data_IF_309394217231
#
_entry.id   IF_309394217231
#
_cell.length_a   1.000
_cell.length_b   1.000
_cell.length_c   1.000
_cell.angle_alpha   90.00
_cell.angle_beta   90.00
_cell.angle_gamma   90.00
#
_symmetry.space_group_name_H-M   'P 1'
#
loop_
_entity.id
_entity.type
_entity.pdbx_description
1 polymer ?
#
# COMPACT_ATOMS: atom_id res chain seq x y z
N UNK A 1 -24.43 19.23 14.25
CA UNK A 1 -23.55 20.53 13.17
C UNK A 1 -24.27 19.54 11.83
N UNK A 2 -24.68 20.97 11.47
CA UNK A 2 -24.99 20.19 9.37
C UNK A 2 -23.92 20.59 8.76
N UNK A 3 -23.28 19.23 8.32
CA UNK A 3 -21.71 19.10 7.84
C UNK A 3 -21.92 18.82 6.44
N UNK A 4 -21.73 20.45 6.01
CA UNK A 4 -21.41 19.94 4.42
C UNK A 4 -20.41 19.72 3.57
N UNK A 5 -20.59 18.68 2.86
CA UNK A 5 -19.04 18.26 2.67
C UNK A 5 -18.69 18.96 1.41
N UNK A 6 -17.21 19.41 1.25
CA UNK A 6 -16.66 20.26 -0.01
C UNK A 6 -16.41 19.35 -1.08
N UNK A 7 -16.51 18.09 -0.93
CA UNK A 7 -16.79 17.40 -2.04
C UNK A 7 -17.74 16.16 -2.16
N UNK A 8 -18.25 15.66 -2.90
CA UNK A 8 -18.99 14.38 -2.97
C UNK A 8 -18.23 13.09 -3.23
N UNK A 9 -18.73 11.96 -2.92
CA UNK A 9 -18.37 11.01 -3.63
C UNK A 9 -18.92 10.55 -5.00
N UNK A 10 -20.19 10.78 -5.24
CA UNK A 10 -20.95 10.49 -6.19
C UNK A 10 -21.69 10.00 -5.94
N UNK A 11 -22.06 9.15 -4.20
CA UNK A 11 -22.96 7.92 -3.90
C UNK A 11 -23.38 8.75 -2.76
N UNK A 12 -24.64 8.82 -2.80
CA UNK A 12 -25.57 9.57 -1.59
C UNK A 12 -25.04 8.84 0.33
N UNK A 13 -25.32 7.43 -0.11
CA UNK A 13 -25.08 6.79 1.31
C UNK A 13 -23.63 6.55 1.34
N UNK A 14 -22.44 7.06 0.75
CA UNK A 14 -21.23 7.38 1.12
C UNK A 14 -21.42 8.48 1.96
N UNK A 15 -21.81 9.55 0.58
CA UNK A 15 -21.73 11.02 1.60
C UNK A 15 -22.55 10.89 2.80
N UNK A 16 -23.74 10.30 3.40
CA UNK A 16 -24.29 10.33 4.53
C UNK A 16 -23.46 9.56 5.29
N UNK A 17 -22.62 8.19 5.07
CA UNK A 17 -21.75 7.87 6.46
C UNK A 17 -19.95 8.98 6.20
N UNK A 18 -20.03 9.24 5.47
CA UNK A 18 -18.64 10.49 5.53
C UNK A 18 -19.37 11.46 6.91
N UNK A 19 -20.71 12.34 6.42
CA UNK A 19 -20.94 13.28 7.15
C UNK A 19 -21.36 12.55 8.64
N UNK A 20 -22.38 11.41 8.42
CA UNK A 20 -22.62 10.71 10.30
C UNK A 20 -20.88 10.30 10.87
N UNK A 21 -19.79 10.25 10.43
CA UNK A 21 -18.56 9.98 10.70
C UNK A 21 -17.59 11.48 11.03
N UNK A 22 -17.79 12.35 9.91
CA UNK A 22 -17.14 13.57 10.22
C UNK A 22 -17.77 14.35 11.78
N UNK A 23 -19.52 13.97 12.03
CA UNK A 23 -19.94 14.85 12.66
C UNK A 23 -19.81 14.39 14.10
N UNK A 24 -19.40 13.26 13.98
CA UNK A 24 -18.44 12.09 15.70
C UNK A 24 -17.63 12.67 15.93
N UNK A 25 -16.80 12.43 15.24
CA UNK A 25 -15.11 13.58 15.00
C UNK A 25 -15.43 14.91 15.80
N UNK A 26 -15.83 15.82 14.80
CA UNK A 26 -15.82 16.66 15.05
C UNK A 26 -16.39 16.90 16.73
N UNK A 27 -17.62 16.34 17.16
CA UNK A 27 -17.86 16.47 17.99
C UNK A 27 -17.40 15.80 19.62
N UNK A 28 -16.44 14.99 19.05
CA UNK A 28 -15.63 14.47 19.84
C UNK A 28 -13.71 15.02 20.02
N UNK A 29 -14.02 15.85 18.89
CA UNK A 29 -12.27 16.11 19.00
C UNK A 29 -12.68 17.85 18.61
N UNK A 30 -12.52 18.24 19.10
CA UNK A 30 -13.64 19.74 19.07
C UNK A 30 -12.46 21.13 18.87
N UNK A 31 -12.43 21.48 17.73
CA UNK A 31 -10.86 22.24 16.66
C UNK A 31 -9.62 21.43 16.53
N UNK A 32 -9.71 20.21 16.89
CA UNK A 32 -8.82 19.51 17.02
C UNK A 32 -8.37 18.77 15.46
N UNK A 33 -9.59 18.51 14.63
CA UNK A 33 -9.07 18.21 13.28
C UNK A 33 -8.81 19.34 12.40
N UNK A 34 -8.02 18.86 11.37
CA UNK A 34 -7.56 20.00 9.99
C UNK A 34 -8.10 19.61 9.38
N UNK A 35 -8.66 18.66 8.64
CA UNK A 35 -9.13 18.12 7.25
C UNK A 35 -9.57 16.94 7.26
N UNK A 36 -9.95 16.48 6.20
CA UNK A 36 -10.36 15.14 5.93
C UNK A 36 -10.14 14.64 4.61
N UNK A 37 -9.86 13.54 4.35
CA UNK A 37 -9.02 13.22 2.83
C UNK A 37 -9.87 11.75 2.36
N UNK A 38 -10.67 12.02 1.58
CA UNK A 38 -11.46 10.49 0.89
C UNK A 38 -10.19 9.79 0.22
N UNK A 39 -9.51 8.73 0.01
CA UNK A 39 -8.68 8.15 -0.34
C UNK A 39 -9.52 7.14 -0.95
N UNK A 40 -8.76 5.75 -2.01
CA UNK A 40 -9.12 4.99 -2.37
C UNK A 40 -10.49 4.64 -3.56
N UNK A 41 -11.06 3.71 -3.46
CA UNK A 41 -11.99 3.74 -5.03
C UNK A 41 -12.88 4.75 -4.63
N UNK A 42 -13.02 4.85 -3.64
CA UNK A 42 -14.15 5.65 -3.42
C UNK A 42 -14.40 7.52 -4.19
N UNK A 43 -13.06 7.34 -4.04
CA UNK A 43 -12.69 9.04 -4.25
C UNK A 43 -12.40 9.29 -5.58
N UNK A 44 -11.99 7.90 -6.24
CA UNK A 44 -12.14 8.47 -8.02
C UNK A 44 -13.55 7.35 -8.47
N UNK A 45 -13.89 7.24 -7.77
CA UNK A 45 -15.38 6.22 -8.67
C UNK A 45 -14.98 4.67 -9.31
N UNK A 46 -13.91 4.36 -8.59
CA UNK A 46 -13.38 2.96 -8.97
C UNK A 46 -14.26 2.07 -8.07
N UNK A 47 -14.93 2.10 -7.16
CA UNK A 47 -15.39 1.89 -5.57
C UNK A 47 -16.23 0.29 -6.29
N UNK A 48 -16.39 -1.07 -6.27
CA UNK A 48 -17.72 -1.77 -6.36
C UNK A 48 -17.82 -2.56 -4.96
N UNK A 49 -18.98 -3.50 -5.16
CA UNK A 49 -19.23 -4.24 -4.14
C UNK A 49 -20.50 -3.00 -3.54
N UNK A 50 -21.42 -2.15 -4.21
CA UNK A 50 -22.18 -1.33 -3.27
C UNK A 50 -23.50 -2.28 -2.17
N UNK A 51 -23.48 -3.49 -2.44
CA UNK A 51 -23.75 -4.65 -1.80
C UNK A 51 -23.11 -5.32 -0.92
N UNK A 52 -23.89 -6.04 0.45
CA UNK A 52 -23.18 -6.44 1.66
C UNK A 52 -22.29 -7.55 1.20
N UNK A 53 -21.17 -7.49 -0.36
CA UNK A 53 -20.73 -8.39 -0.65
C UNK A 53 -19.52 -8.42 0.23
N UNK A 54 -18.71 -9.55 0.97
CA UNK A 54 -17.72 -9.66 1.72
C UNK A 54 -16.25 -9.23 0.72
N UNK A 55 -16.39 -8.65 -0.51
CA UNK A 55 -15.34 -8.41 -0.82
C UNK A 55 -15.33 -6.76 -1.69
N UNK A 56 -16.65 -6.18 -1.06
CA UNK A 56 -17.03 -4.75 -1.20
C UNK A 56 -15.84 -4.05 -1.09
N UNK A 57 -15.23 -2.61 -1.83
CA UNK A 57 -14.65 -1.46 -1.36
C UNK A 57 -14.91 -1.09 -0.12
N UNK A 58 -14.02 -0.73 0.54
CA UNK A 58 -13.84 -0.02 1.78
C UNK A 58 -13.61 1.44 1.35
N UNK A 59 -14.06 2.04 2.52
CA UNK A 59 -14.42 3.68 2.92
C UNK A 59 -12.50 4.03 3.12
N UNK A 60 -11.56 4.51 2.76
CA UNK A 60 -10.51 5.00 3.19
C UNK A 60 -10.12 6.52 3.44
N UNK A 61 -10.26 6.90 4.39
CA UNK A 61 -10.18 8.09 5.52
C UNK A 61 -8.54 8.51 5.89
N UNK A 62 -8.42 9.59 5.59
CA UNK A 62 -6.85 10.20 6.32
C UNK A 62 -7.70 11.45 7.21
N UNK A 63 -7.61 11.14 8.42
CA UNK A 63 -7.90 12.40 9.17
C UNK A 63 -6.59 13.05 9.35
N UNK A 64 -6.73 14.17 9.50
CA UNK A 64 -5.46 14.78 9.74
C UNK A 64 -6.01 15.82 11.44
N UNK A 65 -5.21 14.94 12.10
CA UNK A 65 -4.79 16.46 13.39
C UNK A 65 -4.23 17.43 13.44
N UNK A 66 -4.71 18.77 13.97
CA UNK A 66 -3.76 19.77 14.06
C UNK A 66 -2.50 19.73 15.33
N UNK A 67 -1.61 20.22 14.60
CA UNK A 67 -0.34 19.63 15.61
C UNK A 67 0.26 18.10 15.70
N UNK A 68 0.68 17.30 16.52
CA UNK A 68 0.39 16.01 17.38
C UNK A 68 -0.50 15.51 17.83
N UNK A 69 -0.90 14.47 17.26
CA UNK A 69 -2.02 13.37 17.93
C UNK A 69 -1.36 12.81 19.35
N UNK A 70 -2.58 13.13 20.18
CA UNK A 70 -2.29 12.27 21.60
C UNK A 70 -2.60 11.09 21.68
N UNK A 71 -1.91 10.24 22.51
CA UNK A 71 -2.61 9.11 22.75
C UNK A 71 -3.65 8.49 22.90
N UNK A 72 -4.36 9.76 24.14
CA UNK A 72 -5.84 9.40 24.69
C UNK A 72 -6.49 9.63 23.09
N UNK A 73 -6.06 11.08 22.31
CA UNK A 73 -6.87 10.84 21.10
C UNK A 73 -6.95 10.09 20.10
N UNK A 74 -5.64 9.08 19.76
CA UNK A 74 -5.36 7.74 19.15
C UNK A 74 -6.54 7.06 19.94
N UNK A 75 -6.65 6.99 20.85
CA UNK A 75 -7.44 5.67 21.37
C UNK A 75 -8.92 5.84 21.30
N UNK A 76 -9.49 7.15 21.80
CA UNK A 76 -11.27 7.45 21.11
C UNK A 76 -11.33 7.88 19.79
N UNK A 77 -10.14 7.44 18.99
CA UNK A 77 -10.12 7.75 17.40
C UNK A 77 -10.92 6.85 17.12
N UNK A 78 -9.93 5.66 17.72
CA UNK A 78 -9.79 3.95 17.27
C UNK A 78 -11.24 3.72 17.80
N UNK A 79 -12.08 3.67 18.81
CA UNK A 79 -12.92 3.46 19.30
C UNK A 79 -14.27 4.01 18.66
N UNK A 80 -13.90 5.12 18.16
CA UNK A 80 -15.15 5.68 17.14
C UNK A 80 -14.92 4.53 15.39
N UNK A 81 -13.94 4.63 15.20
CA UNK A 81 -13.78 4.23 14.16
C UNK A 81 -14.39 2.35 14.07
N UNK A 82 -13.81 2.02 15.45
CA UNK A 82 -14.37 0.48 15.64
C UNK A 82 -16.07 0.46 16.08
N UNK A 83 -16.30 1.33 16.54
CA UNK A 83 -17.93 1.61 16.71
C UNK A 83 -18.46 1.73 15.45
N UNK A 84 -18.20 2.44 14.59
CA UNK A 84 -18.48 2.75 13.32
C UNK A 84 -18.33 1.54 12.15
N UNK A 85 -17.63 0.65 12.38
CA UNK A 85 -17.18 -0.20 11.80
C UNK A 85 -18.55 -1.97 12.18
N UNK A 86 -18.97 -1.51 13.28
CA UNK A 86 -19.69 -2.60 13.49
C UNK A 86 -21.20 -2.38 13.25
N UNK A 87 -21.79 -1.12 12.99
CA UNK A 87 -23.03 -0.31 12.82
C UNK A 87 -22.81 0.25 11.43
N UNK A 88 -21.72 -0.22 10.71
CA UNK A 88 -21.78 0.09 9.06
C UNK A 88 -21.31 -1.25 8.33
N UNK A 89 -22.71 -1.43 7.05
CA UNK A 89 -22.87 -1.97 6.40
C UNK A 89 -21.38 -1.73 5.48
N UNK A 90 -20.84 -0.94 5.00
CA UNK A 90 -20.12 -0.72 4.15
C UNK A 90 -18.85 -0.47 5.25
N UNK A 91 -17.50 -0.79 4.91
CA UNK A 91 -16.03 -1.58 5.87
C UNK A 91 -15.61 0.50 5.86
N UNK A 92 -14.92 0.71 6.80
CA UNK A 92 -14.77 2.07 6.88
C UNK A 92 -12.98 1.37 7.78
N UNK A 93 -12.13 2.45 6.62
CA UNK A 93 -10.42 2.37 7.37
C UNK A 93 -10.13 3.39 7.47
N UNK A 94 -10.17 4.05 8.33
CA UNK A 94 -10.35 5.54 8.34
C UNK A 94 -8.94 5.40 9.86
N UNK A 95 -7.77 6.64 9.70
CA UNK A 95 -6.73 7.20 9.95
C UNK A 95 -6.41 8.39 10.15
N UNK A 96 -5.90 8.22 11.58
CA UNK A 96 -5.78 9.39 12.00
C UNK A 96 -4.02 10.02 12.29
N UNK A 97 -3.64 11.04 11.69
CA UNK A 97 -2.49 11.23 11.04
C UNK A 97 -2.03 12.82 11.50
N UNK A 98 -0.89 13.22 12.77
CA UNK A 98 -0.73 14.49 12.92
C UNK A 98 -0.15 15.82 11.84
N UNK A 99 -0.50 16.55 11.96
CA UNK A 99 -0.01 17.30 11.22
C UNK A 99 0.79 17.68 10.98
N UNK A 100 1.71 18.12 12.39
CA UNK A 100 2.97 18.07 12.51
C UNK A 100 3.91 17.19 12.11
N UNK A 101 3.21 15.90 11.89
CA UNK A 101 4.82 14.83 10.73
C UNK A 101 4.29 14.50 9.79
N UNK A 102 3.17 15.34 9.21
CA UNK A 102 3.31 15.47 7.49
C UNK A 102 3.74 16.85 6.87
N UNK A 103 3.79 17.47 8.03
CA UNK A 103 4.55 19.72 7.26
C UNK A 103 5.78 19.18 7.23
N UNK A 104 6.50 18.64 8.73
CA UNK A 104 7.65 18.84 8.78
C UNK A 104 8.14 17.35 8.59
N UNK A 105 8.94 17.49 7.65
CA UNK A 105 9.57 16.45 6.90
C UNK A 105 9.82 15.39 8.06
N UNK A 106 9.71 13.47 7.63
CA UNK A 106 10.06 12.40 9.03
C UNK A 106 11.13 12.17 9.70
N UNK A 107 10.48 12.63 11.01
CA UNK A 107 11.53 12.51 12.43
C UNK A 107 12.13 11.32 11.94
N UNK A 108 13.18 10.53 11.95
CA UNK A 108 13.83 9.03 11.67
C UNK A 108 13.43 8.20 12.10
N UNK A 109 11.93 8.17 12.81
CA UNK A 109 11.00 6.76 13.16
C UNK A 109 9.22 6.99 11.96
N UNK A 110 9.54 8.29 11.47
CA UNK A 110 7.87 8.29 11.10
C UNK A 110 8.22 7.95 9.67
N UNK A 111 7.82 6.36 9.93
CA UNK A 111 7.94 5.03 8.52
C UNK A 111 6.48 5.56 7.78
N UNK A 112 6.99 6.19 6.14
CA UNK A 112 5.51 6.24 5.23
C UNK A 112 4.79 7.37 5.15
N UNK A 113 5.52 8.35 5.98
CA UNK A 113 4.52 9.62 5.99
C UNK A 113 4.95 10.01 4.65
N UNK A 114 5.70 9.81 3.92
CA UNK A 114 6.47 10.45 2.22
C UNK A 114 5.07 9.56 1.78
N UNK A 115 4.89 8.54 1.63
CA UNK A 115 3.33 7.76 0.48
C UNK A 115 2.50 8.13 0.88
N UNK A 116 2.33 8.43 2.24
CA UNK A 116 0.95 9.12 2.49
C UNK A 116 0.80 10.52 1.99
N UNK A 117 1.87 11.54 2.50
CA UNK A 117 1.96 12.93 1.45
C UNK A 117 1.79 12.62 0.12
N UNK A 118 2.40 12.06 -0.70
CA UNK A 118 1.50 11.84 -1.83
C UNK A 118 0.43 11.11 -2.20
N UNK A 119 0.15 10.66 -1.61
CA UNK A 119 -1.53 10.27 -1.56
C UNK A 119 -2.59 11.47 -1.28
N UNK A 120 -2.13 11.96 -0.37
CA UNK A 120 -2.59 13.18 -0.10
C UNK A 120 -2.62 14.39 -1.40
N UNK A 121 -1.87 14.64 -1.72
CA UNK A 121 -1.42 15.17 -2.46
C UNK A 121 -1.94 15.00 -4.06
N UNK A 122 -1.57 13.82 -4.75
CA UNK A 122 -1.96 13.13 -5.87
C UNK A 122 -3.40 12.49 -6.08
N UNK A 123 -4.04 11.87 -5.06
CA UNK A 123 -5.12 10.78 -5.57
C UNK A 123 -5.66 10.77 -4.40
N UNK A 124 -6.21 11.60 -3.14
CA UNK A 124 -7.01 11.83 -2.30
C UNK A 124 -8.45 13.17 -2.59
N UNK A 125 -9.25 13.16 -2.29
CA UNK A 125 -10.45 14.25 -2.54
C UNK A 125 -10.46 15.15 -1.02
N UNK A 126 -10.81 16.15 -1.36
CA UNK A 126 -10.57 16.70 -0.05
C UNK A 126 -12.28 16.68 0.18
N UNK A 127 -12.30 16.28 1.66
CA UNK A 127 -14.04 16.27 1.58
C UNK A 127 -14.73 17.10 2.95
N UNK A 128 -13.95 17.83 3.50
CA UNK A 128 -14.47 19.07 4.65
C UNK A 128 -12.97 19.50 5.68
N UNK A 129 -13.20 20.74 5.92
CA UNK A 129 -12.10 21.22 7.13
C UNK A 129 -11.34 22.35 6.21
N UNK A 130 -9.80 22.42 6.46
CA UNK A 130 -8.89 23.05 5.74
C UNK A 130 -8.29 22.90 5.04
N UNK A 131 -8.29 22.52 3.62
CA UNK A 131 -7.31 22.08 2.61
C UNK A 131 -5.93 22.57 2.99
N UNK A 132 -4.59 21.21 3.19
CA UNK A 132 -3.47 21.42 3.45
C UNK A 132 -2.46 21.18 2.30
N UNK A 133 -2.87 20.63 1.24
CA UNK A 133 -2.17 19.81 0.34
C UNK A 133 -1.42 20.51 0.10
N UNK A 134 -1.14 21.95 -0.45
CA UNK A 134 -0.83 23.14 -0.95
C UNK A 134 0.77 23.41 0.21
N UNK A 135 0.40 22.94 1.62
CA UNK A 135 1.26 23.18 2.40
C UNK A 135 2.19 21.71 3.08
N UNK A 136 2.16 20.51 2.04
CA UNK A 136 2.52 19.21 2.02
C UNK A 136 3.74 19.08 1.25
N UNK A 137 5.35 18.82 2.17
CA UNK A 137 6.16 19.33 1.38
C UNK A 137 6.00 18.08 0.13
N UNK A 138 6.85 18.48 -0.83
CA UNK A 138 7.40 17.87 -1.73
C UNK A 138 8.22 16.40 -1.29
N UNK A 139 7.28 15.23 -2.08
CA UNK A 139 8.24 13.98 -1.73
C UNK A 139 9.06 13.53 -2.39
N UNK A 140 10.35 13.53 -2.24
CA UNK A 140 11.80 13.64 -3.27
C UNK A 140 11.36 11.63 -4.04
N UNK A 141 11.62 11.80 -5.34
CA UNK A 141 10.83 10.69 -6.13
C UNK A 141 11.95 9.55 -5.90
N UNK A 142 13.09 9.44 -4.94
CA UNK A 142 13.96 8.30 -4.41
C UNK A 142 13.07 7.96 -3.02
N UNK A 143 12.94 8.05 -2.66
CA UNK A 143 12.29 8.29 -1.41
C UNK A 143 10.45 7.00 -1.79
N UNK A 144 9.66 8.44 -2.67
CA UNK A 144 8.57 7.42 -2.97
C UNK A 144 8.85 5.86 -3.83
N UNK A 145 10.00 6.11 -4.66
CA UNK A 145 10.23 4.24 -4.70
C UNK A 145 10.01 3.43 -4.26
N UNK A 146 11.21 3.86 -3.26
CA UNK A 146 11.19 3.07 -2.16
C UNK A 146 10.24 2.48 -0.83
N UNK A 147 9.04 3.68 -0.82
CA UNK A 147 7.80 3.41 -0.11
C UNK A 147 6.61 2.40 -1.27
N UNK A 148 7.19 2.24 -1.87
CA UNK A 148 6.50 1.58 -2.99
C UNK A 148 7.00 0.23 -3.35
N UNK A 149 8.45 -0.28 -2.95
CA UNK A 149 9.19 -1.17 -3.17
C UNK A 149 8.67 -2.00 -1.66
N UNK A 150 9.07 -1.18 -0.69
CA UNK A 150 8.47 -1.54 0.57
C UNK A 150 7.56 -1.83 0.71
N UNK A 151 5.82 -1.07 0.12
CA UNK A 151 4.94 -1.56 0.47
C UNK A 151 4.30 -2.84 -0.77
N UNK A 152 4.89 -3.23 -1.67
CA UNK A 152 4.96 -4.16 -2.32
C UNK A 152 5.39 -5.55 -2.31
N UNK A 153 6.39 -5.49 -1.32
CA UNK A 153 7.11 -6.86 -0.41
C UNK A 153 5.84 -7.11 0.27
N UNK A 154 5.56 -5.88 1.45
CA UNK A 154 4.85 -6.31 1.93
C UNK A 154 3.59 -7.56 1.82
N UNK A 155 3.11 -6.92 0.38
CA UNK A 155 2.34 -7.29 -0.29
C UNK A 155 2.10 -8.84 -0.51
N UNK A 156 3.50 -8.78 -1.58
CA UNK A 156 3.87 -10.12 -2.07
C UNK A 156 3.98 -11.06 -0.97
N UNK A 157 4.11 -10.85 0.50
CA UNK A 157 4.06 -11.72 1.30
C UNK A 157 2.42 -12.22 1.61
N UNK A 158 1.42 -11.37 1.53
CA UNK A 158 0.11 -11.76 2.22
C UNK A 158 -0.59 -12.98 1.86
N UNK A 159 -0.54 -13.55 0.54
CA UNK A 159 -0.72 -14.86 0.20
C UNK A 159 -0.41 -16.27 0.65
N UNK A 160 1.37 -15.78 1.47
CA UNK A 160 2.36 -17.00 1.88
C UNK A 160 1.99 -17.52 3.55
N UNK A 161 1.87 -18.75 3.65
CA UNK A 161 1.08 -19.17 5.11
C UNK A 161 2.68 -18.81 5.70
N UNK A 162 2.00 -17.75 7.11
CA UNK A 162 2.41 -16.71 7.87
C UNK A 162 1.78 -16.47 9.29
N UNK A 163 2.65 -16.82 10.24
CA UNK A 163 1.83 -16.95 11.69
C UNK A 163 1.72 -15.23 11.88
N UNK A 164 2.05 -14.27 11.39
CA UNK A 164 1.52 -13.01 11.64
C UNK A 164 2.19 -12.33 10.58
N UNK A 165 1.40 -11.49 10.13
CA UNK A 165 1.71 -10.27 9.17
C UNK A 165 2.39 -9.38 10.15
N UNK A 166 3.55 -9.07 9.66
CA UNK A 166 4.24 -7.50 10.22
C UNK A 166 5.12 -7.17 9.58
N UNK A 167 5.52 -5.52 9.42
CA UNK A 167 6.72 -5.44 8.94
C UNK A 167 7.65 -5.03 9.69
N UNK A 168 8.66 -5.12 9.33
CA UNK A 168 9.68 -6.14 8.62
C UNK A 168 9.18 -7.44 8.56
N UNK A 169 9.23 -8.29 7.80
CA UNK A 169 8.92 -9.25 7.92
C UNK A 169 9.41 -10.32 8.63
N UNK A 170 8.87 -11.11 9.20
CA UNK A 170 9.36 -12.02 10.73
C UNK A 170 10.21 -13.18 9.41
N UNK A 171 9.45 -13.71 8.78
CA UNK A 171 10.30 -14.59 7.50
C UNK A 171 10.37 -13.68 5.91
N UNK A 172 11.82 -13.38 6.09
CA UNK A 172 11.88 -12.52 4.96
C UNK A 172 11.32 -13.70 3.76
N UNK A 173 11.22 -12.99 1.93
CA UNK A 173 10.91 -13.49 1.38
C UNK A 173 12.13 -13.45 0.46
N UNK A 174 12.57 -14.80 -0.25
CA UNK A 174 13.80 -15.45 -0.08
C UNK A 174 13.94 -15.51 -2.10
N UNK A 175 14.32 -15.00 -3.11
CA UNK A 175 14.23 -14.99 -4.53
C UNK A 175 14.85 -16.14 -5.25
N UNK A 176 14.45 -16.95 -6.09
CA UNK A 176 12.88 -16.48 -6.77
C UNK A 176 12.09 -17.63 -5.92
N UNK A 177 10.55 -16.75 -5.95
CA UNK A 177 9.66 -17.13 -5.04
C UNK A 177 9.02 -18.17 -6.04
N UNK A 178 8.27 -19.32 -5.25
CA UNK A 178 7.38 -19.96 -5.62
C UNK A 178 5.85 -19.55 -5.32
N UNK A 179 5.05 -20.86 -5.86
CA UNK A 179 4.01 -20.15 -5.74
C UNK A 179 3.10 -20.40 -4.46
N UNK A 180 2.58 -19.50 -4.05
CA UNK A 180 1.77 -19.54 -2.64
C UNK A 180 1.43 -20.69 -2.06
N UNK A 181 0.61 -21.42 -2.69
CA UNK A 181 0.36 -22.90 -3.15
C UNK A 181 -0.02 -23.17 -4.15
N UNK A 182 0.96 -24.14 -4.51
CA UNK A 182 1.09 -24.75 -5.86
C UNK A 182 -0.38 -25.88 -6.41
N UNK A 183 -0.70 -26.40 -4.93
CA UNK A 183 -1.85 -27.22 -4.89
C UNK A 183 -2.53 -26.43 -5.28
N UNK A 184 -3.27 -25.69 -5.08
CA UNK A 184 -4.39 -24.76 -5.25
C UNK A 184 -4.90 -24.30 -6.76
N UNK A 185 -5.82 -24.23 -6.44
CA UNK A 185 -6.72 -23.83 -8.18
C UNK A 185 -6.48 -22.49 -8.64
N UNK A 186 -6.20 -21.81 -7.96
CA UNK A 186 -5.27 -20.06 -7.88
C UNK A 186 -4.12 -20.16 -7.40
N UNK A 187 -3.25 -21.29 -6.70
CA UNK A 187 -2.03 -21.08 -7.03
C UNK A 187 -1.87 -20.06 -5.32
N UNK A 188 -2.89 -20.09 -4.76
CA UNK A 188 -2.89 -19.22 -3.41
C UNK A 188 -3.26 -18.16 -3.04
N UNK A 189 -3.64 -17.55 -4.65
CA UNK A 189 -3.88 -16.05 -4.79
C UNK A 189 -5.33 -15.76 -3.98
N UNK A 190 -6.26 -16.54 -3.98
CA UNK A 190 -7.12 -16.53 -4.11
C UNK A 190 -7.70 -16.64 -2.29
N UNK A 191 -6.59 -16.69 -1.72
CA UNK A 191 -6.63 -16.61 0.17
C UNK A 191 -5.60 -15.94 0.78
N UNK A 192 -6.07 -15.57 1.77
CA UNK A 192 -5.67 -14.71 3.29
C UNK A 192 -4.85 -15.74 4.15
N UNK A 193 -3.83 -16.70 4.46
CA UNK A 193 -4.04 -17.57 5.33
C UNK A 193 -3.48 -16.83 6.83
N UNK A 194 -3.44 -15.55 6.77
CA UNK A 194 -3.21 -14.96 8.27
C UNK A 194 -4.71 -14.60 8.32
N UNK A 195 -5.88 -15.16 7.90
CA UNK A 195 -6.83 -14.15 8.13
C UNK A 195 -7.88 -15.45 7.54
N UNK A 196 -8.10 -16.45 8.13
CA UNK A 196 -8.58 -17.54 7.91
C UNK A 196 -10.60 -17.38 7.54
N UNK A 197 -10.99 -16.24 7.76
CA UNK A 197 -12.43 -15.69 7.67
C UNK A 197 -12.26 -14.92 6.69
N UNK A 198 -11.12 -14.37 6.44
CA UNK A 198 -11.50 -13.74 4.97
C UNK A 198 -12.29 -14.41 3.92
N UNK A 199 -13.22 -13.40 2.85
CA UNK A 199 -13.56 -14.11 1.66
C UNK A 199 -12.79 -14.39 0.69
N UNK A 200 -12.74 -15.58 0.10
CA UNK A 200 -11.66 -16.26 -1.34
C UNK A 200 -12.27 -14.83 -2.00
N UNK A 201 -11.23 -14.50 -3.22
CA UNK A 201 -11.47 -13.44 -4.08
C UNK A 201 -10.24 -12.86 -4.64
N UNK A 202 -9.97 -12.36 -5.61
CA UNK A 202 -9.16 -11.89 -6.27
C UNK A 202 -8.53 -10.50 -6.11
N UNK A 203 -8.58 -9.94 -4.79
CA UNK A 203 -8.48 -8.59 -4.09
C UNK A 203 -6.73 -8.72 -3.54
N UNK A 204 -6.20 -10.08 -3.00
CA UNK A 204 -4.85 -10.23 -3.05
C UNK A 204 -3.98 -9.73 -4.08
N UNK A 205 -4.33 -10.57 -4.93
CA UNK A 205 -4.09 -10.58 -6.52
C UNK A 205 -4.48 -9.21 -7.39
N UNK A 206 -4.90 -8.56 -7.07
CA UNK A 206 -4.92 -7.27 -7.15
C UNK A 206 -4.34 -6.28 -6.67
N UNK A 207 -4.12 -6.63 -5.29
CA UNK A 207 -3.42 -5.67 -4.66
C UNK A 207 -1.67 -5.85 -5.13
N UNK A 208 -0.72 -7.21 -4.68
CA UNK A 208 0.34 -7.51 -5.46
C UNK A 208 0.46 -6.41 -6.57
N UNK A 209 -0.31 -7.29 -7.78
CA UNK A 209 -0.11 -6.63 -9.33
C UNK A 209 -0.22 -5.11 -9.51
N UNK A 210 -1.08 -4.36 -8.41
CA UNK A 210 -1.08 -2.95 -8.51
C UNK A 210 0.08 -2.27 -8.16
N UNK A 211 0.94 -2.98 -6.70
CA UNK A 211 1.94 -2.32 -6.42
C UNK A 211 3.14 -2.65 -7.60
N UNK A 212 2.80 -3.91 -8.65
CA UNK A 212 4.09 -4.47 -9.17
C UNK A 212 4.11 -2.90 -10.38
N UNK A 213 2.71 -2.65 -10.94
CA UNK A 213 2.28 -2.20 -11.52
C UNK A 213 3.42 -0.48 -11.66
N UNK A 214 2.92 -0.09 -10.17
CA UNK A 214 3.56 1.44 -9.80
C UNK A 214 4.68 1.10 -9.65
N UNK A 215 5.64 0.18 -9.13
CA UNK A 215 6.98 -0.08 -9.49
C UNK A 215 7.34 0.52 -10.69
N UNK A 216 6.84 0.23 -11.75
CA UNK A 216 7.00 -0.65 -13.38
C UNK A 216 7.22 0.93 -13.45
N UNK A 217 5.57 1.00 -13.46
CA UNK A 217 5.35 2.51 -13.58
C UNK A 217 6.56 3.69 -13.60
N UNK A 218 6.82 3.70 -12.18
CA UNK A 218 8.11 4.50 -11.66
C UNK A 218 9.09 4.77 -12.30
N UNK A 219 9.45 3.16 -12.31
CA UNK A 219 11.11 3.18 -12.75
C UNK A 219 11.06 3.32 -14.17
N UNK A 220 10.07 3.22 -15.18
CA UNK A 220 10.08 3.05 -16.46
C UNK A 220 9.77 4.96 -16.91
N UNK A 221 9.26 5.79 -16.41
CA UNK A 221 8.77 7.12 -16.83
C UNK A 221 8.91 8.08 -15.50
N UNK A 222 9.21 7.91 -14.34
CA UNK A 222 9.66 8.98 -13.46
C UNK A 222 8.11 9.58 -12.79
N UNK A 223 6.92 8.76 -12.90
CA UNK A 223 5.57 8.98 -12.30
C UNK A 223 5.32 8.94 -11.08
N UNK A 224 4.60 9.97 -10.65
CA UNK A 224 4.11 9.07 -9.71
C UNK A 224 2.18 8.27 -10.10
N UNK A 225 2.28 7.95 -8.94
CA UNK A 225 0.89 7.39 -8.86
C UNK A 225 0.50 6.73 -7.25
N UNK A 226 -0.87 7.37 -6.98
CA UNK A 226 -1.12 6.84 -5.72
C UNK A 226 -2.61 6.55 -5.46
N UNK A 227 -3.01 6.59 -6.30
CA UNK A 227 -4.44 5.05 -6.97
C UNK A 227 -4.19 4.16 -7.85
N UNK A 228 -4.53 2.88 -7.08
CA UNK A 228 -4.58 1.57 -8.24
C UNK A 228 -5.09 1.71 -9.56
N UNK A 229 -6.29 2.64 -9.79
CA UNK A 229 -6.82 2.78 -11.26
C UNK A 229 -6.42 4.18 -11.81
N UNK A 230 -5.50 4.64 -10.99
CA UNK A 230 -4.88 5.76 -11.80
C UNK A 230 -3.50 5.38 -11.86
N UNK A 231 -2.74 4.52 -11.24
CA UNK A 231 -1.40 3.30 -12.13
C UNK A 231 -2.19 2.86 -13.31
N UNK A 232 -3.27 2.45 -13.28
CA UNK A 232 -3.75 1.35 -14.58
C UNK A 232 -3.74 2.21 -15.64
N UNK A 233 -4.71 3.39 -15.57
CA UNK A 233 -4.46 4.66 -16.40
C UNK A 233 -3.18 4.73 -16.99
N UNK A 234 -2.41 4.91 -16.56
CA UNK A 234 -1.26 5.96 -16.59
C UNK A 234 -0.26 4.65 -17.15
N UNK A 235 -0.52 3.37 -16.89
CA UNK A 235 0.29 2.27 -17.68
C UNK A 235 -0.35 2.11 -18.71
N UNK A 236 -1.58 1.95 -18.96
CA UNK A 236 -2.33 2.35 -20.39
C UNK A 236 -1.97 3.23 -21.39
N UNK A 237 -1.70 3.85 -21.12
CA UNK A 237 -1.38 5.63 -21.35
C UNK A 237 0.11 5.69 -21.81
N UNK A 238 1.26 5.37 -20.86
CA UNK A 238 2.56 5.45 -21.13
C UNK A 238 3.37 4.10 -21.44
N UNK A 239 2.59 3.54 -21.16
CA UNK A 239 3.83 2.20 -21.14
C UNK A 239 2.76 0.67 -21.83
N UNK A 240 1.59 1.09 -23.07
CA UNK A 240 0.70 1.00 -23.69
C UNK A 240 1.33 -0.78 -24.94
N UNK A 241 2.53 -0.58 -24.91
CA UNK A 241 3.24 -2.21 -25.29
C UNK A 241 4.03 -2.58 -24.29
N UNK A 242 4.02 -2.44 -23.16
CA UNK A 242 4.70 -3.23 -22.23
C UNK A 242 3.71 -4.56 -21.71
N UNK A 243 4.20 -5.75 -22.00
CA UNK A 243 3.54 -6.76 -21.71
C UNK A 243 3.52 -7.01 -20.23
N UNK A 244 3.92 -6.11 -19.50
CA UNK A 244 4.24 -6.48 -18.29
C UNK A 244 2.86 -5.77 -17.78
N UNK A 245 2.71 -4.51 -17.64
CA UNK A 245 1.39 -3.37 -17.81
C UNK A 245 0.58 -4.42 -18.24
N UNK A 246 0.46 -4.89 -19.72
CA UNK A 246 -0.82 -5.33 -19.97
C UNK A 246 -1.38 -6.63 -19.21
N UNK A 247 -0.74 -7.54 -18.68
CA UNK A 247 -0.81 -8.42 -17.80
C UNK A 247 -1.42 -7.70 -16.54
N UNK A 248 -1.27 -6.57 -15.44
CA UNK A 248 -1.54 -6.35 -14.23
C UNK A 248 -2.55 -5.29 -14.76
N UNK A 249 -3.11 -4.94 -15.96
CA UNK A 249 -4.02 -4.24 -16.42
C UNK A 249 -5.08 -5.26 -16.86
N UNK A 250 -4.98 -6.39 -16.91
CA UNK A 250 -6.05 -7.23 -17.74
C UNK A 250 -6.36 -7.98 -16.07
N UNK A 251 -5.29 -8.13 -15.34
CA UNK A 251 -5.76 -8.58 -13.77
C UNK A 251 -6.83 -7.32 -13.21
N UNK A 252 -6.45 -6.04 -13.47
CA UNK A 252 -7.10 -5.37 -12.94
C UNK A 252 -8.74 -5.01 -13.49
N UNK A 253 -9.26 -4.81 -14.45
CA UNK A 253 -9.84 -5.08 -15.10
C UNK A 253 -10.96 -5.66 -14.93
N UNK A 254 -10.43 -7.30 -15.47
CA UNK A 254 -11.02 -8.62 -15.53
C UNK A 254 -11.51 -8.94 -13.27
N UNK A 255 -10.49 -8.93 -12.78
CA UNK A 255 -10.75 -9.10 -11.27
C UNK A 255 -11.49 -8.29 -10.81
N UNK A 256 -11.38 -7.03 -10.69
CA UNK A 256 -11.79 -5.86 -10.09
C UNK A 256 -13.02 -5.05 -11.00
N UNK A 257 -12.82 -4.72 -12.25
CA UNK A 257 -13.87 -4.14 -13.15
C UNK A 257 -14.93 -5.26 -13.21
N UNK A 258 -14.70 -6.40 -13.95
CA UNK A 258 -15.50 -7.40 -14.22
C UNK A 258 -16.21 -8.20 -13.06
N UNK A 259 -15.61 -9.09 -11.82
CA UNK A 259 -15.86 -9.59 -10.98
C UNK A 259 -16.20 -9.02 -9.90
N UNK A 260 -15.79 -7.92 -9.58
CA UNK A 260 -15.90 -7.04 -8.49
C UNK A 260 -15.20 -7.51 -6.94
N UNK A 261 -13.87 -8.60 -7.57
CA UNK A 261 -13.03 -8.84 -6.41
C UNK A 261 -13.51 -10.51 -5.80
N UNK A 262 -14.80 -10.76 -6.30
CA UNK A 262 -15.24 -12.14 -6.35
C UNK A 262 -13.99 -13.29 -7.42
N UNK A 263 -14.74 -14.61 -6.76
CA UNK A 263 -14.52 -15.46 -7.55
C UNK A 263 -15.13 -16.29 -8.82
N UNK A 264 -14.81 -16.07 -9.99
CA UNK A 264 -15.93 -16.52 -10.89
C UNK A 264 -16.42 -17.63 -10.51
N UNK A 265 -17.81 -18.00 -11.22
CA UNK A 265 -18.70 -19.06 -11.03
C UNK A 265 -18.83 -20.02 -12.21
N UNK A 266 -18.27 -19.38 -13.66
CA UNK A 266 -18.52 -20.25 -15.16
C UNK A 266 -16.60 -20.78 -15.13
N UNK A 267 -17.12 -22.33 -16.04
CA UNK A 267 -15.11 -22.88 -15.83
C UNK A 267 -15.03 -21.94 -16.80
N UNK A 268 -15.01 -21.03 -17.62
CA UNK A 268 -13.85 -20.15 -18.50
C UNK A 268 -13.52 -18.92 -18.04
N UNK A 269 -14.21 -18.58 -17.33
CA UNK A 269 -13.86 -17.38 -16.58
C UNK A 269 -13.07 -18.31 -15.37
N UNK A 270 -13.00 -18.98 -14.48
CA UNK A 270 -11.62 -19.49 -13.48
C UNK A 270 -11.12 -20.12 -14.59
N UNK A 271 -10.97 -20.18 -15.76
CA UNK A 271 -9.46 -21.38 -16.37
C UNK A 271 -8.91 -19.77 -16.70
N UNK A 272 -9.59 -18.59 -17.10
CA UNK A 272 -9.04 -17.65 -17.37
C UNK A 272 -8.26 -16.75 -16.10
N UNK A 273 -8.67 -16.96 -14.51
CA UNK A 273 -8.26 -16.44 -13.68
C UNK A 273 -7.25 -17.56 -13.10
N UNK A 274 -7.15 -18.68 -13.09
CA UNK A 274 -6.29 -19.88 -13.26
C UNK A 274 -5.08 -19.51 -14.00
N UNK A 275 -5.01 -19.11 -15.34
CA UNK A 275 -3.86 -18.28 -16.04
C UNK A 275 -3.36 -17.30 -15.88
N UNK A 276 -4.11 -16.10 -15.39
CA UNK A 276 -3.68 -15.10 -15.13
C UNK A 276 -3.07 -15.02 -13.85
N UNK A 277 -3.76 -16.19 -12.52
CA UNK A 277 -2.89 -16.60 -11.32
C UNK A 277 -1.06 -17.15 -12.02
N UNK A 278 -1.14 -17.91 -12.62
CA UNK A 278 -0.28 -18.53 -13.14
C UNK A 278 0.86 -17.81 -14.00
N UNK A 279 0.56 -16.76 -14.75
CA UNK A 279 1.76 -15.90 -15.21
C UNK A 279 1.92 -14.73 -14.01
N UNK A 280 1.31 -14.44 -12.85
CA UNK A 280 1.62 -14.06 -11.81
C UNK A 280 3.04 -13.89 -11.24
N UNK A 281 3.44 -15.08 -11.11
CA UNK A 281 4.39 -15.32 -10.40
C UNK A 281 5.75 -15.25 -11.53
N UNK A 282 5.58 -15.36 -12.58
CA UNK A 282 6.96 -14.43 -13.04
C UNK A 282 7.14 -13.45 -13.23
N UNK A 283 5.64 -12.62 -12.77
CA UNK A 283 5.69 -11.57 -12.77
C UNK A 283 6.03 -10.67 -11.27
N UNK A 284 5.71 -11.46 -10.47
CA UNK A 284 6.42 -11.31 -9.22
C UNK A 284 7.83 -11.31 -8.80
N UNK A 285 8.53 -12.78 -9.25
CA UNK A 285 9.95 -12.75 -9.35
C UNK A 285 10.35 -11.44 -10.36
N UNK A 286 10.37 -10.93 -11.37
CA UNK A 286 11.27 -9.89 -12.18
C UNK A 286 10.83 -8.60 -11.52
N UNK A 287 9.80 -8.40 -10.90
CA UNK A 287 9.63 -7.27 -9.24
C UNK A 287 10.16 -6.97 -8.77
N UNK A 288 10.70 -8.45 -8.14
CA UNK A 288 11.85 -8.45 -7.17
C UNK A 288 13.18 -8.40 -7.89
N UNK A 289 13.51 -8.41 -8.59
CA UNK A 289 14.74 -8.43 -9.73
C UNK A 289 15.01 -6.61 -10.07
N UNK A 290 13.48 -5.85 -10.19
CA UNK A 290 14.17 -5.10 -10.26
C UNK A 290 13.76 -3.97 -8.66
N UNK A 291 13.38 -4.53 -7.96
CA UNK A 291 13.72 -4.20 -6.64
C UNK A 291 15.22 -4.00 -5.93
N UNK A 292 15.43 -5.70 -6.39
CA UNK A 292 17.29 -5.58 -5.86
C UNK A 292 18.14 -4.18 -6.63
N UNK A 293 18.15 -4.51 -7.94
CA UNK A 293 18.28 -3.33 -8.91
C UNK A 293 18.57 -2.03 -8.15
N UNK A 294 17.34 -1.25 -8.01
CA UNK A 294 17.14 0.18 -7.46
C UNK A 294 17.33 0.24 -6.30
N UNK A 295 17.31 -1.24 -4.88
CA UNK A 295 17.59 -0.97 -3.42
C UNK A 295 19.16 -0.58 -3.74
N UNK A 296 20.18 -1.72 -4.54
CA UNK A 296 21.49 -1.72 -5.01
C UNK A 296 22.17 -0.26 -4.97
N UNK A 297 21.53 0.28 -5.77
CA UNK A 297 21.69 1.40 -6.41
C UNK A 297 21.89 2.55 -5.21
N UNK A 298 20.37 2.36 -4.41
CA UNK A 298 20.22 3.27 -3.25
C UNK A 298 21.30 3.29 -1.93
N UNK A 299 21.78 1.90 -2.02
CA UNK A 299 22.87 1.41 -0.99
C UNK A 299 23.81 1.89 -1.30
N UNK A 300 24.59 2.46 -2.74
CA UNK A 300 25.40 2.94 -3.00
C UNK A 300 25.42 4.48 -3.09
N UNK A 301 24.60 5.27 -3.82
CA UNK A 301 24.55 6.23 -4.17
C UNK A 301 23.40 7.17 -3.51
N UNK A 302 22.57 6.75 -2.62
CA UNK A 302 21.04 6.99 -2.06
C UNK A 302 21.99 7.90 -0.86
N UNK A 303 20.74 9.29 -0.46
CA UNK A 303 21.45 10.04 0.84
C UNK A 303 21.53 9.24 2.14
N UNK A 304 21.35 9.81 2.94
CA UNK A 304 21.29 8.85 4.71
C UNK A 304 19.50 7.93 4.65
N UNK A 305 18.61 8.86 4.54
CA UNK A 305 17.54 8.14 4.43
C UNK A 305 17.06 7.34 3.38
N UNK A 306 17.30 7.14 2.07
CA UNK A 306 17.41 6.20 1.40
C UNK A 306 18.16 4.95 1.44
N UNK A 307 19.45 5.54 2.27
CA UNK A 307 20.04 3.92 2.73
C UNK A 307 19.54 3.15 3.54
N UNK A 308 18.74 4.20 4.46
CA UNK A 308 18.18 3.66 6.04
C UNK A 308 16.84 3.10 5.49
N UNK A 309 16.47 3.01 4.63
CA UNK A 309 14.90 2.66 4.14
C UNK A 309 15.39 1.14 3.17
N UNK A 310 16.37 1.82 2.44
CA UNK A 310 16.64 0.37 1.68
C UNK A 310 17.55 -0.66 3.14
N UNK A 311 18.24 -0.24 3.62
CA UNK A 311 18.37 -1.48 4.73
C UNK A 311 16.99 -1.97 5.31
N UNK A 312 16.53 -1.46 5.58
CA UNK A 312 15.02 -2.01 6.48
C UNK A 312 14.44 -2.90 5.65
N UNK A 313 14.15 -2.38 4.20
CA UNK A 313 13.63 -2.89 3.28
C UNK A 313 13.91 -4.86 2.67
N UNK A 314 15.65 -4.88 3.59
CA UNK A 314 16.16 -5.62 3.12
C UNK A 314 16.18 -6.76 4.28
N UNK A 315 15.38 -6.15 5.09
CA UNK A 315 15.31 -6.91 6.66
C UNK A 315 14.11 -8.24 6.03
N UNK A 316 13.01 -7.61 5.41
CA UNK A 316 12.09 -8.30 4.15
C UNK A 316 12.82 -9.10 3.61
N UNK A 317 13.24 -9.09 2.90
CA UNK A 317 13.81 -9.34 1.05
C UNK A 317 15.43 -10.24 1.64
N UNK A 318 15.42 -11.26 1.23
CA UNK A 318 17.19 -11.67 1.77
C UNK A 318 17.70 -12.34 0.32
N UNK A 319 18.45 -11.07 -0.58
CA UNK A 319 19.11 -11.75 -1.77
C UNK A 319 20.19 -11.97 -1.15
N UNK A 320 20.69 -13.89 -2.16
CA UNK A 320 21.66 -14.54 -2.15
C UNK A 320 22.49 -14.05 -3.11
N UNK A 321 22.90 -12.55 -3.32
CA UNK A 321 23.43 -11.72 -3.98
C UNK A 321 24.98 -10.99 -3.23
N UNK A 322 26.24 -11.81 -3.95
CA UNK A 322 27.75 -10.92 -3.54
C UNK A 322 27.12 -9.34 -3.84
N UNK A 323 27.09 -8.46 -4.45
CA UNK A 323 26.72 -7.28 -4.59
C UNK A 323 26.41 -6.56 -3.42
N UNK A 324 24.81 -6.85 -2.97
CA UNK A 324 24.12 -6.45 -2.03
C UNK A 324 24.74 -7.19 -0.80
N UNK A 325 25.16 -7.85 -0.13
CA UNK A 325 25.98 -8.34 0.72
C UNK A 325 27.90 -7.54 1.08
N UNK A 326 28.78 -7.10 -0.15
CA UNK A 326 29.19 -6.39 -0.05
C UNK A 326 28.99 -4.41 0.06
N UNK A 327 27.62 -4.14 -0.44
CA UNK A 327 27.44 -3.02 -0.09
C UNK A 327 26.66 -2.70 1.47
N UNK A 328 25.91 -3.85 1.54
CA UNK A 328 26.11 -4.27 3.49
C UNK A 328 27.10 -4.15 4.40
N UNK A 329 28.02 -4.76 3.98
CA UNK A 329 29.20 -4.94 4.95
C UNK A 329 30.09 -3.61 5.15
N UNK A 330 29.71 -2.61 3.57
CA UNK A 330 30.39 -1.60 3.63
C UNK A 330 29.62 -0.50 5.04
N UNK A 331 28.38 -0.86 4.36
CA UNK A 331 26.96 0.35 4.98
C UNK A 331 27.54 -0.31 6.96
N UNK A 332 27.76 -1.39 6.71
CA UNK A 332 28.06 -1.84 8.69
C UNK A 332 29.44 -1.29 9.43
N UNK A 333 30.18 -0.35 8.34
CA UNK A 333 31.38 0.40 8.80
C UNK A 333 31.20 1.67 8.98
N UNK A 334 30.00 2.22 8.87
CA UNK A 334 29.33 3.82 8.41
C UNK A 334 29.47 4.71 9.40
N UNK A 335 29.38 5.68 9.89
CA UNK A 335 29.58 6.76 11.07
C UNK A 335 28.14 6.97 11.45
N UNK A 336 27.08 6.80 10.41
CA UNK A 336 25.84 7.07 10.79
C UNK A 336 24.84 5.53 11.44
N UNK A 337 24.28 5.83 12.88
CA UNK A 337 24.40 4.86 13.58
C UNK A 337 22.90 4.03 12.95
N UNK A 338 22.15 4.67 12.43
CA UNK A 338 21.15 4.40 12.08
C UNK A 338 21.41 3.56 11.03
N UNK A 339 21.78 4.10 9.72
CA UNK A 339 22.38 2.81 8.62
C UNK A 339 23.04 1.64 8.73
N UNK A 340 24.07 1.87 9.63
CA UNK A 340 25.09 0.81 10.16
C UNK A 340 23.99 -0.07 10.60
N UNK A 341 22.88 0.02 11.90
CA UNK A 341 22.44 -0.96 12.58
C UNK A 341 21.41 -1.95 11.48
N UNK A 342 21.07 -0.38 10.70
CA UNK A 342 20.03 -1.80 9.49
C UNK A 342 21.15 -2.50 8.57
N UNK A 343 21.69 -2.02 8.26
CA UNK A 343 22.94 -2.92 7.68
C UNK A 343 23.59 -4.01 8.28
N UNK A 344 23.72 -4.34 9.46
CA UNK A 344 24.26 -5.08 10.22
C UNK A 344 22.71 -6.09 10.69
N UNK A 345 21.61 -5.83 10.69
CA UNK A 345 20.16 -6.73 10.55
C UNK A 345 20.40 -7.29 9.26
N UNK A 346 20.20 -6.52 8.09
CA UNK A 346 19.96 -6.51 6.84
C UNK A 346 20.94 -8.02 6.53
N UNK A 347 22.14 -7.95 6.64
CA UNK A 347 23.16 -8.90 6.82
C UNK A 347 23.24 -10.33 7.78
N UNK A 348 22.23 -10.38 9.24
CA UNK A 348 22.11 -11.42 9.76
C UNK A 348 20.98 -12.29 9.05
N UNK A 349 20.03 -11.25 8.23
CA UNK A 349 18.89 -11.71 7.57
C UNK A 349 19.72 -12.87 6.15
N UNK A 350 20.61 -11.77 5.89
CA UNK A 350 20.87 -12.57 4.27
C UNK A 350 21.34 -13.82 4.75
N UNK A 351 22.52 -13.96 5.69
CA UNK A 351 23.49 -14.85 5.82
C UNK A 351 22.47 -16.24 6.69
N UNK A 352 21.71 -16.11 7.58
CA UNK A 352 20.45 -16.91 8.05
C UNK A 352 19.77 -17.60 6.96
N UNK A 353 19.77 -17.34 5.63
CA UNK A 353 18.94 -17.69 4.58
C UNK A 353 20.07 -18.03 3.51
N UNK A 354 21.05 -17.94 3.57
CA UNK A 354 21.67 -18.14 2.37
C UNK A 354 22.27 -19.59 2.08
#
# INVERSE_FOLDING_TARGET
MDIELCTTSGIERIDDLLRGLINLCEASFPARIRSYYLGGSYSDGTAVGHSLSPNSSDVDLFVIFRGTVKQAEHATFHSIITECQLNSPIQVDAHAYSEDDLLHQPRPKATQTSFLNALIQVASVHVYGDDIRALLPLVPFSRYVLDVIESGVFHLSIPRPRQHIAYPLVTPLVPPLAYPNPAGEFYGYDIVPARPDAPHGTRVLVAITAWIATLILALETGRYAGQKSQCMRLCKEYLPNNKRTQLVTTIYDTCKGKWGYELPNDAADRELLRNLCHDTLSLENEYLQLCRNYILAQLHQGGTAEKQQATHILQSVAYRDNEIVAALKALANTTDEAVRTGATKALEITERNS
#
